data_IF_748498721316
#
_entry.id   IF_748498721316
#
_cell.length_a   1.000
_cell.length_b   1.000
_cell.length_c   1.000
_cell.angle_alpha   90.00
_cell.angle_beta   90.00
_cell.angle_gamma   90.00
#
_symmetry.space_group_name_H-M   'P 1'
#
loop_
_entity.id
_entity.type
_entity.pdbx_description
1 polymer ?
#
# COMPACT_ATOMS: atom_id res chain seq x y z
N UNK A 1 -24.55 -3.75 -15.54
CA UNK A 1 -24.39 -4.41 -14.23
C UNK A 1 -24.22 -5.10 -14.55
N UNK A 2 -22.99 -6.42 -14.06
CA UNK A 2 -22.72 -7.64 -13.94
C UNK A 2 -23.16 -8.10 -13.06
N UNK A 3 -23.83 -9.33 -12.64
CA UNK A 3 -24.04 -10.36 -11.98
C UNK A 3 -23.14 -11.82 -12.28
N UNK A 4 -22.16 -11.89 -11.07
CA UNK A 4 -21.42 -12.88 -11.64
C UNK A 4 -21.48 -13.70 -10.60
N UNK A 5 -22.58 -14.72 -11.16
CA UNK A 5 -22.95 -15.84 -9.97
C UNK A 5 -22.40 -16.91 -10.04
N UNK A 6 -21.44 -17.24 -8.79
CA UNK A 6 -20.41 -18.61 -8.54
C UNK A 6 -21.39 -19.49 -8.46
N UNK A 7 -21.34 -20.41 -8.70
CA UNK A 7 -22.30 -21.77 -9.28
C UNK A 7 -22.24 -22.56 -7.88
N UNK A 8 -21.05 -22.20 -6.97
CA UNK A 8 -21.14 -23.64 -5.43
C UNK A 8 -21.32 -22.23 -4.70
N UNK A 9 -21.75 -22.41 -3.68
CA UNK A 9 -22.26 -21.37 -2.69
C UNK A 9 -21.05 -21.18 -1.48
N UNK A 10 -20.40 -21.46 -1.71
CA UNK A 10 -18.99 -21.07 -1.14
C UNK A 10 -18.61 -19.82 -2.04
N UNK A 11 -17.99 -18.72 -1.20
CA UNK A 11 -17.52 -17.96 -1.62
C UNK A 11 -16.20 -17.90 -0.99
N UNK A 12 -15.60 -18.61 -2.12
CA UNK A 12 -13.59 -18.77 -1.93
C UNK A 12 -13.42 -17.37 -1.59
N UNK A 13 -13.03 -17.04 0.16
CA UNK A 13 -12.68 -15.88 0.19
C UNK A 13 -11.01 -15.46 -0.88
N UNK A 14 -11.54 -14.48 -1.20
CA UNK A 14 -10.12 -13.95 -2.48
C UNK A 14 -8.45 -14.20 -1.82
N UNK A 15 -7.89 -14.89 -2.99
CA UNK A 15 -6.84 -15.46 -2.19
C UNK A 15 -5.58 -14.28 -1.81
N UNK A 16 -6.16 -12.62 -1.85
CA UNK A 16 -5.75 -11.50 -2.23
C UNK A 16 -7.00 -10.47 -1.41
N UNK A 17 -7.04 -10.35 0.06
CA UNK A 17 -7.68 -9.35 0.20
C UNK A 17 -7.38 -7.76 -0.14
N UNK A 18 -5.97 -7.81 -0.59
CA UNK A 18 -6.06 -6.40 -1.13
C UNK A 18 -7.20 -6.08 -2.85
N UNK A 19 -7.43 -7.14 -3.20
CA UNK A 19 -8.39 -7.05 -4.12
C UNK A 19 -9.92 -6.97 -3.37
N UNK A 20 -10.45 -6.81 -2.47
CA UNK A 20 -11.33 -6.74 -2.30
C UNK A 20 -11.68 -5.32 -2.41
N UNK A 21 -12.80 -5.19 -2.92
CA UNK A 21 -13.03 -3.67 -3.39
C UNK A 21 -14.15 -2.74 -2.45
N UNK A 22 -13.05 -2.34 -1.48
CA UNK A 22 -14.02 -1.31 -1.10
C UNK A 22 -15.36 -0.72 -1.15
N UNK A 23 -16.34 -0.94 -0.58
CA UNK A 23 -17.92 -0.10 -1.44
C UNK A 23 -18.04 1.38 0.06
N UNK A 24 -17.79 2.55 -0.60
CA UNK A 24 -18.05 3.68 -0.03
C UNK A 24 -19.52 4.27 -0.71
N UNK A 25 -20.52 4.56 0.36
CA UNK A 25 -21.36 5.98 -0.44
C UNK A 25 -20.62 7.24 -0.41
N UNK A 26 -20.78 7.91 -1.32
CA UNK A 26 -20.67 9.24 -2.07
C UNK A 26 -20.16 9.84 -0.66
N UNK A 27 -20.97 10.35 0.50
CA UNK A 27 -20.99 10.95 1.97
C UNK A 27 -19.72 10.22 2.23
N UNK A 28 -19.58 9.00 2.44
CA UNK A 28 -18.67 8.63 3.22
C UNK A 28 -17.18 8.38 2.31
N UNK A 29 -16.93 8.37 0.88
CA UNK A 29 -15.86 8.95 0.08
C UNK A 29 -15.43 10.11 0.38
N UNK A 30 -16.46 11.03 0.72
CA UNK A 30 -16.30 12.44 0.56
C UNK A 30 -15.15 12.74 1.92
N UNK A 31 -16.28 12.03 3.27
CA UNK A 31 -15.56 12.36 4.39
C UNK A 31 -14.62 12.03 4.78
N UNK A 32 -14.21 10.59 4.09
CA UNK A 32 -12.91 10.07 4.05
C UNK A 32 -11.77 11.05 3.54
N UNK A 33 -11.78 11.75 2.18
CA UNK A 33 -10.65 12.48 2.20
C UNK A 33 -10.69 13.82 2.36
N UNK A 34 -11.85 14.13 3.19
CA UNK A 34 -12.07 16.26 3.37
C UNK A 34 -11.15 16.69 4.19
N UNK A 35 -9.78 15.72 4.60
CA UNK A 35 -8.85 16.17 5.16
C UNK A 35 -7.61 16.44 4.64
N UNK A 36 -7.76 15.88 3.29
CA UNK A 36 -5.89 16.50 1.92
C UNK A 36 -7.13 17.12 1.45
N UNK A 37 -6.64 18.58 1.48
CA UNK A 37 -7.10 19.62 1.24
C UNK A 37 -5.29 20.16 0.25
N UNK A 38 -5.69 20.60 -1.08
CA UNK A 38 -4.73 21.50 -1.84
C UNK A 38 -4.19 22.99 -1.49
N UNK A 39 -2.99 23.22 -1.17
CA UNK A 39 -1.96 24.12 -0.92
C UNK A 39 -2.74 25.13 -2.26
N UNK A 40 -2.26 26.80 -1.67
CA UNK A 40 -2.30 27.75 -2.28
C UNK A 40 -1.42 27.79 -3.82
N UNK A 41 -1.51 27.96 -4.99
CA UNK A 41 -0.55 27.11 -5.99
C UNK A 41 0.49 28.23 -5.87
N UNK A 42 2.25 27.92 -5.74
CA UNK A 42 3.25 28.97 -5.93
C UNK A 42 2.81 29.48 -7.23
N UNK A 43 3.44 31.23 -7.71
CA UNK A 43 3.20 32.01 -8.67
C UNK A 43 3.97 31.43 -10.01
N UNK A 44 5.22 29.86 -9.68
CA UNK A 44 5.97 29.47 -10.60
C UNK A 44 5.35 28.45 -11.26
N UNK A 45 4.30 28.06 -11.65
CA UNK A 45 3.43 26.75 -12.71
C UNK A 45 4.14 25.34 -12.01
N UNK A 46 4.34 25.59 -10.34
CA UNK A 46 4.76 24.22 -10.03
C UNK A 46 2.96 23.30 -9.42
N UNK A 47 3.19 22.10 -9.49
CA UNK A 47 2.08 21.11 -9.30
C UNK A 47 1.76 21.54 -8.03
N UNK A 48 0.10 21.73 -7.34
CA UNK A 48 -0.81 21.63 -6.65
C UNK A 48 0.19 21.03 -5.05
N UNK A 49 0.40 20.81 -4.36
CA UNK A 49 0.41 20.28 -3.33
C UNK A 49 -0.48 20.17 -2.22
N UNK A 50 -0.76 19.55 -1.60
CA UNK A 50 -1.84 19.02 -0.71
C UNK A 50 -1.41 19.11 0.53
N UNK A 51 -2.18 19.69 1.62
CA UNK A 51 -1.94 19.17 3.03
C UNK A 51 -3.01 18.33 3.54
N UNK A 52 -2.31 17.33 4.48
CA UNK A 52 -3.24 16.81 5.61
C UNK A 52 -3.86 17.85 6.78
N UNK A 53 -5.11 17.99 6.78
CA UNK A 53 -5.54 18.47 7.88
C UNK A 53 -5.50 18.14 9.44
N UNK A 54 -5.28 16.66 9.23
CA UNK A 54 -5.04 15.77 10.51
C UNK A 54 -3.75 16.22 11.34
N UNK A 55 -2.88 15.99 10.01
CA UNK A 55 -1.14 15.63 10.61
C UNK A 55 -0.30 16.92 10.46
N UNK A 56 -0.96 17.50 9.45
CA UNK A 56 -0.25 18.38 8.94
C UNK A 56 0.92 18.04 8.02
N UNK A 57 1.07 16.93 7.43
CA UNK A 57 2.24 16.71 6.45
C UNK A 57 2.08 17.39 4.79
N UNK A 58 2.50 17.73 4.32
CA UNK A 58 2.81 18.09 3.09
C UNK A 58 2.63 17.03 1.74
N UNK A 59 2.09 16.91 1.37
CA UNK A 59 2.00 16.04 -0.19
C UNK A 59 1.75 16.46 -1.41
N UNK A 60 3.00 15.70 -2.43
CA UNK A 60 3.22 16.58 -3.87
C UNK A 60 1.81 16.52 -4.71
N UNK A 61 1.11 15.82 -4.32
CA UNK A 61 -0.15 15.19 -5.37
C UNK A 61 -1.55 14.74 -4.56
N UNK A 62 -2.21 14.85 -4.71
CA UNK A 62 -3.43 14.23 -4.79
C UNK A 62 -3.87 12.70 -4.64
N UNK A 63 -2.72 12.21 -5.44
CA UNK A 63 -2.93 10.62 -5.58
C UNK A 63 -2.59 10.01 -4.46
N UNK A 64 -1.10 10.62 -4.18
CA UNK A 64 -0.39 10.33 -2.33
C UNK A 64 -1.13 10.58 -1.30
N UNK A 65 -2.06 11.55 -1.42
CA UNK A 65 -2.96 12.46 -0.30
C UNK A 65 -3.78 11.07 -0.18
N UNK A 66 -4.37 10.75 -1.32
CA UNK A 66 -5.74 9.57 -1.40
C UNK A 66 -5.24 8.32 -0.03
N UNK A 67 -3.85 7.98 -1.10
CA UNK A 67 -2.88 7.01 0.04
C UNK A 67 -2.37 7.26 1.32
N UNK A 68 -2.24 8.36 1.49
CA UNK A 68 -2.02 9.30 3.08
C UNK A 68 -3.00 8.68 3.67
N UNK A 69 -4.41 9.33 3.54
CA UNK A 69 -5.60 9.03 4.05
C UNK A 69 -5.89 7.91 4.75
N UNK A 70 -5.59 6.51 3.82
CA UNK A 70 -6.14 5.05 4.34
C UNK A 70 -5.05 5.15 5.25
N UNK A 71 -3.62 5.12 5.48
CA UNK A 71 -2.99 4.82 6.32
C UNK A 71 -3.39 5.70 7.96
N UNK A 72 -4.50 6.54 8.20
CA UNK A 72 -5.27 7.08 9.46
C UNK A 72 -6.51 5.77 9.68
N UNK A 73 -6.74 5.12 9.10
CA UNK A 73 -7.25 3.71 9.34
C UNK A 73 -6.50 2.54 10.26
N UNK A 74 -5.14 2.70 10.23
CA UNK A 74 -4.54 2.04 11.48
C UNK A 74 -4.45 0.07 11.30
N UNK A 75 -5.18 -0.07 10.10
CA UNK A 75 -5.52 -1.36 9.85
C UNK A 75 -4.34 -1.79 8.91
N UNK A 76 -3.34 -2.26 9.52
CA UNK A 76 -2.16 -2.89 9.01
C UNK A 76 -2.97 -4.34 7.84
N UNK A 77 -2.74 -4.36 6.75
CA UNK A 77 -3.17 -5.27 5.89
C UNK A 77 -2.04 -6.08 5.02
N UNK A 78 -0.97 -6.05 5.67
CA UNK A 78 0.35 -7.12 5.30
C UNK A 78 1.45 -7.03 6.04
N UNK A 79 1.81 -8.14 6.57
CA UNK A 79 3.16 -8.61 7.12
C UNK A 79 4.05 -9.56 6.23
N UNK A 80 4.76 -8.74 6.68
CA UNK A 80 6.74 -9.42 6.73
C UNK A 80 6.66 -10.96 7.27
N UNK A 81 6.86 -12.07 6.14
CA UNK A 81 7.04 -12.97 6.68
C UNK A 81 8.24 -13.02 7.33
N UNK A 82 9.50 -12.34 6.91
CA UNK A 82 10.66 -12.51 7.60
C UNK A 82 10.66 -12.02 8.67
N UNK A 83 10.30 -10.67 9.06
CA UNK A 83 10.61 -9.59 10.45
C UNK A 83 9.26 -9.52 11.31
N UNK A 84 7.83 -9.86 10.69
CA UNK A 84 6.56 -9.91 10.72
C UNK A 84 6.82 -8.10 10.94
N UNK A 85 7.22 -7.29 10.36
CA UNK A 85 6.57 -5.82 10.38
C UNK A 85 5.46 -5.60 9.42
N UNK A 86 4.86 -4.53 9.69
CA UNK A 86 3.38 -4.71 8.97
C UNK A 86 3.71 -3.54 8.12
N UNK A 87 2.42 -3.40 7.40
CA UNK A 87 2.39 -2.14 5.80
C UNK A 87 1.23 -2.48 5.63
N UNK A 88 0.04 -0.80 4.87
CA UNK A 88 -0.71 -0.65 4.42
C UNK A 88 -0.66 -1.23 2.92
N UNK A 89 0.24 -0.84 2.43
CA UNK A 89 0.38 -0.80 0.79
C UNK A 89 1.36 -1.88 0.46
N UNK A 90 0.52 -2.70 -0.36
CA UNK A 90 1.70 -3.83 -1.05
C UNK A 90 2.80 -2.84 -1.94
N UNK A 91 2.93 -1.33 -2.49
CA UNK A 91 4.17 -1.13 -2.73
C UNK A 91 5.07 -0.95 -1.62
N UNK A 92 4.71 -0.86 -0.23
CA UNK A 92 5.72 -0.29 0.22
C UNK A 92 6.57 -1.60 1.06
N UNK A 93 5.60 -2.84 1.30
CA UNK A 93 6.53 -3.78 1.48
C UNK A 93 7.23 -4.46 0.23
N UNK A 94 6.92 -4.42 -0.40
CA UNK A 94 7.47 -4.93 -1.71
C UNK A 94 8.84 -4.22 -2.13
N UNK A 95 9.05 -2.49 -1.28
CA UNK A 95 10.01 -2.03 -1.61
C UNK A 95 11.22 -2.18 0.16
N UNK A 96 10.50 -2.21 1.08
CA UNK A 96 10.79 -3.12 1.94
C UNK A 96 12.15 -4.20 1.44
N UNK A 97 11.54 -5.51 0.98
CA UNK A 97 12.40 -6.45 0.54
C UNK A 97 12.84 -6.26 -0.11
N UNK A 98 12.68 -5.83 -1.47
CA UNK A 98 13.45 -5.36 -2.59
C UNK A 98 14.42 -4.37 -2.17
N UNK A 99 14.54 -3.54 -1.41
CA UNK A 99 15.49 -2.50 -1.21
C UNK A 99 16.31 -2.73 0.23
N UNK A 100 16.18 -4.28 0.21
CA UNK A 100 17.29 -4.53 1.72
C UNK A 100 16.67 -3.78 2.89
N UNK A 101 15.50 -3.14 3.05
CA UNK A 101 14.65 -2.67 4.51
C UNK A 101 14.48 -3.83 5.63
N UNK A 102 14.30 -5.02 5.21
CA UNK A 102 14.67 -5.85 5.97
C UNK A 102 15.60 -6.55 7.07
N UNK A 103 15.59 -5.93 8.08
CA UNK A 103 16.50 -6.69 9.39
C UNK A 103 16.54 -8.27 8.96
N UNK A 104 15.58 -8.96 8.84
CA UNK A 104 15.54 -10.82 8.47
C UNK A 104 16.03 -10.98 7.25
N UNK A 105 16.11 -10.42 6.16
CA UNK A 105 16.35 -10.36 5.09
C UNK A 105 17.27 -11.94 4.49
N UNK A 106 18.31 -12.22 5.46
CA UNK A 106 18.95 -13.19 5.90
C UNK A 106 18.49 -14.94 5.99
N UNK A 107 17.24 -14.43 6.25
CA UNK A 107 16.69 -15.60 6.50
C UNK A 107 15.75 -16.17 5.57
N UNK A 108 16.02 -15.43 4.69
CA UNK A 108 15.26 -15.93 3.13
C UNK A 108 15.97 -17.26 2.54
N UNK A 109 15.17 -18.17 1.83
CA UNK A 109 15.83 -19.13 1.14
C UNK A 109 16.70 -18.99 0.30
N UNK A 110 17.68 -20.16 -0.03
CA UNK A 110 18.64 -19.59 -0.76
C UNK A 110 18.18 -19.14 -2.58
N UNK A 111 18.42 -18.70 -2.83
CA UNK A 111 18.13 -17.90 -4.48
C UNK A 111 17.16 -17.40 -5.05
N UNK A 112 16.52 -17.01 -3.05
CA UNK A 112 15.41 -15.79 -3.38
C UNK A 112 15.91 -14.18 -2.73
N UNK A 113 17.18 -13.82 -2.59
CA UNK A 113 17.73 -12.79 -2.71
C UNK A 113 19.06 -12.84 -3.44
N UNK A 114 19.33 -11.99 -4.03
CA UNK A 114 20.49 -11.45 -4.74
C UNK A 114 21.97 -11.45 -3.76
N UNK A 115 22.92 -11.89 -3.93
CA UNK A 115 24.01 -11.91 -2.39
C UNK A 115 24.55 -10.20 -3.28
N UNK A 116 25.26 -9.98 -1.88
CA UNK A 116 25.76 -8.76 -1.65
C UNK A 116 24.88 -7.85 -1.53
N UNK A 117 25.24 -6.56 -2.11
CA UNK A 117 24.20 -5.35 -1.53
C UNK A 117 23.71 -5.06 -3.12
N UNK A 118 23.05 -5.69 -3.92
CA UNK A 118 22.14 -5.65 -5.30
C UNK A 118 20.76 -4.87 -4.76
N UNK A 119 20.19 -4.15 -5.45
CA UNK A 119 19.19 -3.49 -5.47
C UNK A 119 18.48 -2.78 -6.59
N UNK A 120 17.24 -3.62 -7.02
CA UNK A 120 16.94 -5.14 -6.17
C UNK A 120 17.06 -5.97 -5.64
N UNK A 121 16.87 -6.72 -4.94
CA UNK A 121 17.70 -7.83 -4.41
C UNK A 121 16.65 -9.53 -4.77
N UNK A 122 15.39 -8.86 -5.07
CA UNK A 122 14.67 -10.05 -5.54
C UNK A 122 13.85 -9.34 -6.49
N UNK A 123 13.49 -10.24 -7.32
CA UNK A 123 11.97 -10.02 -8.13
C UNK A 123 10.84 -9.98 -7.64
N UNK A 124 9.72 -9.03 -7.93
CA UNK A 124 8.50 -8.74 -7.49
C UNK A 124 7.67 -10.00 -6.94
N UNK A 125 7.83 -10.91 -7.60
CA UNK A 125 7.41 -12.18 -8.19
C UNK A 125 8.10 -12.81 -6.61
N UNK A 126 9.21 -12.87 -5.92
CA UNK A 126 9.85 -13.45 -5.66
C UNK A 126 9.32 -12.64 -3.94
N UNK A 127 9.51 -11.35 -4.25
CA UNK A 127 8.75 -10.64 -2.58
C UNK A 127 7.55 -10.84 -2.15
N UNK A 128 6.57 -11.19 -3.32
CA UNK A 128 5.06 -11.57 -3.08
C UNK A 128 5.10 -13.03 -1.98
N UNK A 129 6.14 -13.67 -2.66
CA UNK A 129 6.58 -14.93 -1.49
C UNK A 129 6.56 -14.71 0.17
N UNK A 130 7.28 -13.46 0.70
CA UNK A 130 7.21 -13.03 1.88
C UNK A 130 6.30 -11.97 2.66
N UNK A 131 5.11 -11.70 1.57
CA UNK A 131 4.17 -10.81 2.49
C UNK A 131 2.96 -12.02 2.86
N UNK A 132 2.64 -11.67 3.80
CA UNK A 132 0.88 -12.32 4.63
C UNK A 132 0.02 -11.05 4.77
N UNK A 133 -1.04 -11.73 4.88
CA UNK A 133 -2.28 -10.60 4.82
C UNK A 133 -2.85 -10.46 6.34
#
# INVERSE_FOLDING_TARGET
MEIVRYSNGEASLPRDLSQIPVFLTETQRDLFFSFIRPMKPSSDGAAVEHKCMQCGQIIPNISDGRRHAVSHLRIMRLRCLLCGSGSFFCSDMRLHLQYRHCEMLHTAPEGYVVPGNAVPCMTQSQARLFIEL
#
